data_IF_068633767230
#
_entry.id   IF_068633767230
#
_cell.length_a   1.000
_cell.length_b   1.000
_cell.length_c   1.000
_cell.angle_alpha   90.00
_cell.angle_beta   90.00
_cell.angle_gamma   90.00
#
_symmetry.space_group_name_H-M   'P 1'
#
loop_
_entity.id
_entity.type
_entity.pdbx_description
1 polymer ?
#
# COMPACT_ATOMS: atom_id res chain seq x y z
N UNK A 1 -73.21 -41.83 -33.25
CA UNK A 1 -72.69 -41.11 -33.46
C UNK A 1 -72.60 -39.78 -31.90
N UNK A 2 -71.45 -40.09 -31.97
CA UNK A 2 -69.92 -39.22 -32.01
C UNK A 2 -70.32 -37.96 -31.61
N UNK A 3 -69.01 -37.49 -30.98
CA UNK A 3 -68.75 -35.99 -30.05
C UNK A 3 -69.00 -35.97 -28.79
N UNK A 4 -68.10 -35.72 -27.61
CA UNK A 4 -66.91 -35.11 -27.39
C UNK A 4 -67.12 -35.40 -25.74
N UNK A 5 -66.24 -36.02 -25.07
CA UNK A 5 -65.29 -35.96 -23.88
C UNK A 5 -64.98 -34.54 -23.61
N UNK A 6 -65.49 -33.60 -21.85
CA UNK A 6 -64.95 -32.76 -21.45
C UNK A 6 -63.38 -32.75 -21.67
N UNK A 7 -62.63 -31.96 -22.04
CA UNK A 7 -61.20 -31.55 -21.49
C UNK A 7 -61.70 -30.88 -19.67
N UNK A 8 -61.03 -31.39 -19.04
CA UNK A 8 -60.88 -31.01 -17.60
C UNK A 8 -59.24 -30.31 -18.06
N UNK A 9 -59.41 -28.51 -17.48
CA UNK A 9 -58.50 -27.93 -17.58
C UNK A 9 -57.77 -27.89 -16.29
N UNK A 10 -57.02 -28.66 -15.85
CA UNK A 10 -56.30 -29.15 -14.40
C UNK A 10 -55.18 -27.88 -14.33
N UNK A 11 -55.27 -26.73 -14.13
CA UNK A 11 -54.09 -25.83 -13.20
C UNK A 11 -53.33 -26.20 -12.57
N UNK A 12 -52.04 -27.03 -13.19
CA UNK A 12 -50.62 -27.39 -12.57
C UNK A 12 -50.09 -26.34 -11.77
N UNK A 13 -50.09 -26.12 -10.81
CA UNK A 13 -49.15 -25.70 -9.94
C UNK A 13 -47.38 -25.88 -10.56
N UNK A 14 -47.18 -24.79 -11.13
CA UNK A 14 -45.47 -24.69 -11.06
C UNK A 14 -44.83 -24.49 -9.83
N UNK A 15 -44.72 -25.01 -8.50
CA UNK A 15 -43.80 -24.34 -7.38
C UNK A 15 -43.09 -25.97 -6.54
N UNK A 16 -42.61 -26.67 -7.15
CA UNK A 16 -42.35 -27.52 -6.26
C UNK A 16 -41.04 -28.53 -6.94
N UNK A 17 -40.40 -28.06 -7.73
CA UNK A 17 -39.11 -28.64 -8.57
C UNK A 17 -38.28 -27.50 -8.82
N UNK A 18 -38.06 -26.14 -8.57
CA UNK A 18 -36.70 -26.01 -8.91
C UNK A 18 -36.29 -25.41 -7.35
N UNK A 19 -36.03 -25.74 -6.45
CA UNK A 19 -35.70 -25.46 -5.24
C UNK A 19 -34.49 -26.54 -4.52
N UNK A 20 -33.76 -27.03 -5.84
CA UNK A 20 -32.33 -27.89 -5.62
C UNK A 20 -31.46 -27.15 -6.66
N UNK A 21 -31.65 -26.33 -7.79
CA UNK A 21 -30.62 -25.16 -8.37
C UNK A 21 -30.32 -24.10 -7.87
N UNK A 22 -30.32 -23.70 -6.53
CA UNK A 22 -30.89 -22.40 -5.45
C UNK A 22 -29.29 -22.56 -4.47
N UNK A 23 -29.04 -23.60 -4.32
CA UNK A 23 -27.85 -23.93 -3.02
C UNK A 23 -26.35 -24.55 -3.55
N UNK A 24 -26.74 -25.17 -5.24
CA UNK A 24 -25.47 -25.10 -5.88
C UNK A 24 -24.32 -23.56 -6.45
N UNK A 25 -25.60 -22.49 -6.29
CA UNK A 25 -24.87 -21.65 -6.77
C UNK A 25 -24.50 -20.45 -6.05
N UNK A 26 -25.02 -20.69 -4.56
CA UNK A 26 -24.56 -19.38 -3.00
C UNK A 26 -23.12 -20.08 -3.01
N UNK A 27 -22.52 -20.95 -3.12
CA UNK A 27 -21.10 -21.39 -3.28
C UNK A 27 -20.12 -20.74 -3.77
N UNK A 28 -20.26 -20.30 -5.07
CA UNK A 28 -19.65 -19.42 -5.81
C UNK A 28 -19.84 -17.88 -6.13
N UNK A 29 -20.60 -17.30 -5.32
CA UNK A 29 -20.65 -15.73 -5.56
C UNK A 29 -20.09 -15.20 -4.43
N UNK A 30 -19.66 -16.20 -3.47
CA UNK A 30 -18.92 -15.47 -2.50
C UNK A 30 -17.50 -14.99 -2.73
N UNK A 31 -17.05 -15.62 -3.76
CA UNK A 31 -15.71 -15.23 -4.37
C UNK A 31 -15.05 -14.41 -5.28
N UNK A 32 -16.21 -13.93 -6.22
CA UNK A 32 -15.84 -13.55 -7.59
C UNK A 32 -15.92 -11.88 -7.58
N UNK A 33 -15.93 -11.30 -6.59
CA UNK A 33 -16.26 -9.55 -6.69
C UNK A 33 -14.93 -9.08 -5.93
N UNK A 34 -13.85 -9.87 -6.00
CA UNK A 34 -12.55 -9.07 -6.05
C UNK A 34 -12.37 -8.51 -6.82
N UNK A 35 -12.17 -7.50 -7.47
CA UNK A 35 -12.01 -6.65 -8.94
C UNK A 35 -10.60 -6.74 -8.90
N UNK A 36 -10.20 -7.48 -9.37
CA UNK A 36 -8.40 -7.74 -9.86
C UNK A 36 -7.62 -6.35 -9.76
N UNK A 37 -8.42 -5.08 -9.14
CA UNK A 37 -7.39 -3.87 -9.69
C UNK A 37 -6.26 -3.93 -9.18
N UNK A 38 -5.05 -3.51 -9.75
CA UNK A 38 -3.57 -2.73 -9.61
C UNK A 38 -2.57 -3.89 -9.09
N UNK A 39 -2.06 -4.39 -9.86
CA UNK A 39 -0.68 -5.09 -9.40
C UNK A 39 -0.33 -4.01 -8.54
N UNK A 40 0.15 -4.72 -7.70
CA UNK A 40 0.68 -5.17 -6.50
C UNK A 40 2.13 -4.15 -6.17
N UNK A 41 2.40 -3.07 -6.80
CA UNK A 41 4.21 -2.71 -6.94
C UNK A 41 4.53 -2.81 -5.92
N UNK A 42 5.53 -3.27 -5.80
CA UNK A 42 6.75 -3.36 -5.07
C UNK A 42 7.44 -2.67 -5.46
N UNK A 43 7.35 -1.51 -4.13
CA UNK A 43 8.49 -0.27 -4.73
C UNK A 43 10.29 -0.37 -4.60
N UNK A 44 10.54 0.04 -5.74
CA UNK A 44 12.37 0.04 -4.48
C UNK A 44 12.57 0.41 -3.62
N UNK A 45 13.21 -0.36 -2.77
CA UNK A 45 13.87 -0.73 -1.72
C UNK A 45 12.61 -1.81 -0.88
N UNK A 46 12.26 -2.67 -1.51
CA UNK A 46 11.53 -3.39 -0.84
C UNK A 46 10.05 -3.59 -0.17
N UNK A 47 9.53 -2.80 0.04
CA UNK A 47 8.15 -2.34 0.70
C UNK A 47 7.62 -3.03 -0.67
N UNK A 48 6.06 -3.47 -0.12
CA UNK A 48 5.33 -4.30 -0.98
C UNK A 48 4.05 -4.27 -0.28
N UNK A 49 2.71 -3.45 -1.22
CA UNK A 49 1.17 -3.54 -0.52
C UNK A 49 0.41 -4.44 -1.20
N UNK A 50 -0.34 -5.21 -0.61
CA UNK A 50 -1.23 -6.11 -0.60
C UNK A 50 -3.07 -6.04 0.43
N UNK A 51 -3.55 -5.35 -0.68
CA UNK A 51 -4.94 -5.42 -0.15
C UNK A 51 -4.98 -4.49 1.27
N UNK A 52 -4.23 -3.61 0.64
CA UNK A 52 -4.29 -2.34 1.55
C UNK A 52 -3.44 -2.13 3.11
N UNK A 53 -2.19 -3.48 3.35
CA UNK A 53 -1.52 -3.94 4.22
C UNK A 53 0.10 -3.40 3.60
N UNK A 54 0.95 -3.14 3.92
CA UNK A 54 2.04 -2.24 3.24
C UNK A 54 3.10 -3.11 4.43
N UNK A 55 4.15 -3.66 3.92
CA UNK A 55 5.46 -4.00 4.54
C UNK A 55 6.60 -4.64 3.65
N UNK A 56 7.74 -5.34 4.34
CA UNK A 56 8.82 -5.76 3.80
C UNK A 56 8.45 -7.31 3.42
N UNK A 57 9.47 -7.96 3.08
CA UNK A 57 9.25 -9.10 2.83
C UNK A 57 8.91 -9.87 3.82
N UNK A 58 10.12 -9.24 4.67
CA UNK A 58 10.37 -9.91 6.52
C UNK A 58 9.11 -9.48 7.28
N UNK A 59 8.57 -8.84 7.35
CA UNK A 59 7.45 -8.62 7.86
C UNK A 59 6.39 -9.42 7.45
N UNK A 60 6.18 -9.25 6.65
CA UNK A 60 4.95 -10.45 5.92
C UNK A 60 5.16 -11.94 6.33
N UNK A 61 6.46 -12.47 6.15
CA UNK A 61 7.39 -13.82 6.77
C UNK A 61 6.89 -13.85 8.45
N UNK A 62 6.74 -12.55 9.37
CA UNK A 62 7.35 -12.79 10.79
C UNK A 62 5.29 -12.57 11.10
N UNK A 63 4.65 -12.34 9.98
CA UNK A 63 3.21 -11.81 10.74
C UNK A 63 2.54 -13.26 10.00
N UNK A 64 2.99 -14.03 9.07
CA UNK A 64 2.63 -15.44 8.71
C UNK A 64 2.84 -16.60 9.78
N UNK A 65 4.44 -16.71 9.84
CA UNK A 65 4.79 -17.02 11.59
C UNK A 65 3.87 -17.02 12.72
N UNK A 66 3.72 -15.48 12.81
CA UNK A 66 2.83 -15.19 14.09
C UNK A 66 1.16 -15.62 14.17
N UNK A 67 0.63 -15.79 12.84
CA UNK A 67 -0.55 -15.93 12.76
C UNK A 67 -0.46 -17.64 12.60
N UNK A 68 0.15 -18.47 12.14
CA UNK A 68 0.49 -20.01 12.25
C UNK A 68 0.27 -20.33 13.38
N UNK A 69 0.99 -19.86 14.38
CA UNK A 69 1.79 -20.08 15.91
C UNK A 69 0.42 -20.10 16.54
N UNK A 70 -0.26 -19.08 16.51
CA UNK A 70 -2.02 -18.68 17.17
C UNK A 70 -2.76 -20.01 16.95
N UNK A 71 -2.98 -20.38 15.61
CA UNK A 71 -3.61 -21.37 15.02
C UNK A 71 -2.85 -22.69 15.58
N UNK A 72 -1.89 -22.87 15.43
CA UNK A 72 -1.09 -24.18 16.44
C UNK A 72 -1.58 -24.00 17.82
N UNK A 73 -1.27 -22.87 18.81
CA UNK A 73 -1.70 -23.10 20.13
C UNK A 73 -3.04 -23.08 20.66
N UNK A 74 -4.18 -23.17 19.19
CA UNK A 74 -5.68 -23.77 20.09
C UNK A 74 -5.77 -24.56 19.29
N UNK A 75 -5.26 -25.99 19.56
CA UNK A 75 -5.18 -27.40 19.32
C UNK A 75 -6.87 -28.03 20.83
N UNK A 76 -6.97 -27.06 21.50
CA UNK A 76 -7.95 -27.86 22.43
C UNK A 76 -9.28 -27.19 22.68
N UNK A 77 -9.89 -25.85 21.59
CA UNK A 77 -11.15 -24.82 21.28
C UNK A 77 -11.62 -25.79 20.59
N UNK A 78 -12.94 -25.35 20.47
CA UNK A 78 -14.13 -26.18 19.76
C UNK A 78 -13.65 -25.97 18.25
N UNK A 79 -14.20 -26.73 17.17
CA UNK A 79 -14.16 -27.31 16.27
C UNK A 79 -13.97 -25.93 14.97
N UNK A 80 -15.11 -25.15 15.39
CA UNK A 80 -15.55 -23.86 14.19
C UNK A 80 -14.19 -22.69 14.59
N UNK A 81 -13.57 -22.95 15.79
CA UNK A 81 -12.26 -21.59 15.43
C UNK A 81 -11.19 -22.20 14.94
N UNK A 82 -10.80 -23.37 15.29
CA UNK A 82 -9.63 -24.12 14.72
C UNK A 82 -9.59 -24.06 13.27
N UNK A 83 -10.75 -24.15 12.12
CA UNK A 83 -10.86 -23.81 10.86
C UNK A 83 -10.43 -22.45 10.69
N UNK A 84 -11.31 -21.26 11.43
CA UNK A 84 -11.21 -20.31 11.25
C UNK A 84 -9.54 -19.94 11.19
N UNK A 85 -9.00 -20.20 12.10
CA UNK A 85 -7.42 -19.92 12.75
C UNK A 85 -6.35 -20.96 11.79
N UNK A 86 -6.96 -21.74 11.02
CA UNK A 86 -5.96 -22.54 9.35
C UNK A 86 -6.28 -21.58 8.49
N UNK A 87 -7.62 -21.57 8.46
CA UNK A 87 -7.66 -20.35 7.33
C UNK A 87 -6.89 -19.33 7.28
N UNK A 88 -7.01 -18.61 8.23
CA UNK A 88 -5.95 -17.09 8.43
C UNK A 88 -4.35 -17.65 8.18
N UNK A 89 -3.83 -18.14 8.77
CA UNK A 89 -2.48 -19.15 8.73
C UNK A 89 -2.10 -19.07 7.05
N UNK A 90 -3.18 -20.02 6.51
CA UNK A 90 -2.74 -19.64 5.08
C UNK A 90 -3.21 -18.90 4.46
N UNK A 91 -3.59 -18.14 4.11
CA UNK A 91 -4.45 -16.69 3.66
C UNK A 91 -2.94 -15.86 3.73
N UNK A 92 -1.94 -15.65 5.49
CA UNK A 92 -1.12 -15.22 5.26
C UNK A 92 0.29 -15.59 4.95
N UNK A 93 0.23 -17.04 4.87
CA UNK A 93 1.63 -17.73 4.28
C UNK A 93 1.50 -17.56 2.35
N UNK A 94 0.05 -17.20 1.89
CA UNK A 94 0.26 -16.85 0.63
C UNK A 94 0.60 -15.59 0.22
N UNK A 95 -0.09 -15.07 1.01
CA UNK A 95 0.53 -13.32 0.95
C UNK A 95 1.96 -13.47 1.01
N UNK A 96 2.75 -13.70 2.02
CA UNK A 96 4.07 -13.95 2.04
C UNK A 96 4.94 -14.37 0.78
N UNK A 97 4.63 -15.60 0.08
CA UNK A 97 4.74 -15.78 -0.78
C UNK A 97 4.49 -15.04 -2.38
N UNK A 98 3.53 -14.40 -2.30
CA UNK A 98 3.13 -13.27 -3.33
C UNK A 98 4.07 -12.40 -3.25
N UNK A 99 4.35 -11.81 -2.45
CA UNK A 99 5.42 -10.79 -1.77
C UNK A 99 6.85 -11.08 -2.52
N UNK A 100 7.28 -12.02 -2.35
CA UNK A 100 8.71 -12.84 -2.52
C UNK A 100 8.51 -12.55 -3.97
N UNK A 101 7.52 -13.69 -4.80
CA UNK A 101 7.66 -13.81 -6.04
C UNK A 101 7.50 -12.29 -7.02
N UNK A 102 7.30 -11.51 -6.06
CA UNK A 102 7.19 -10.18 -7.07
C UNK A 102 8.43 -9.36 -6.47
N UNK A 103 9.02 -9.95 -5.57
CA UNK A 103 10.66 -8.91 -5.10
C UNK A 103 11.49 -9.66 -6.22
N UNK A 104 11.01 -11.37 -6.35
CA UNK A 104 12.40 -12.20 -7.56
C UNK A 104 12.42 -11.81 -8.95
N UNK A 105 10.87 -11.56 -9.08
CA UNK A 105 10.58 -10.91 -10.53
C UNK A 105 11.00 -9.46 -10.45
N UNK A 106 10.44 -8.72 -10.04
CA UNK A 106 11.21 -7.37 -10.24
C UNK A 106 13.14 -6.94 -10.22
N UNK A 107 13.60 -7.85 -9.25
CA UNK A 107 14.93 -8.25 -8.98
C UNK A 107 15.25 -8.63 -10.43
N UNK A 108 15.13 -9.56 -10.77
CA UNK A 108 15.26 -9.92 -12.17
C UNK A 108 14.85 -9.21 -13.31
N UNK A 109 14.08 -8.38 -13.67
CA UNK A 109 13.53 -7.20 -14.09
C UNK A 109 14.91 -6.41 -14.45
N UNK A 110 14.63 -5.38 -13.29
CA UNK A 110 16.40 -4.99 -13.13
C UNK A 110 17.29 -5.59 -13.65
N UNK A 111 17.78 -6.72 -12.98
CA UNK A 111 19.24 -7.55 -14.01
C UNK A 111 19.03 -7.17 -15.49
N UNK A 112 18.33 -8.10 -15.68
CA UNK A 112 17.82 -7.59 -17.39
C UNK A 112 18.16 -6.17 -17.61
N UNK A 113 17.32 -5.33 -17.40
CA UNK A 113 17.83 -3.64 -17.27
C UNK A 113 19.71 -3.55 -17.46
N UNK A 114 19.96 -3.91 -16.20
CA UNK A 114 21.36 -3.19 -16.35
C UNK A 114 22.08 -4.03 -17.40
N UNK A 115 21.73 -5.48 -17.59
CA UNK A 115 22.67 -6.12 -18.57
C UNK A 115 21.95 -5.41 -19.84
N UNK A 116 20.80 -5.15 -20.15
CA UNK A 116 20.65 -4.41 -21.38
C UNK A 116 21.43 -3.08 -21.81
N UNK A 117 21.57 -2.30 -20.49
CA UNK A 117 22.40 -1.55 -20.43
C UNK A 117 23.79 -1.38 -20.82
N UNK A 118 24.77 -2.41 -19.93
CA UNK A 118 25.72 -3.10 -20.42
C UNK A 118 26.03 -3.24 -21.99
N UNK A 119 25.28 -3.95 -22.41
CA UNK A 119 25.48 -4.40 -24.14
C UNK A 119 25.37 -3.48 -24.82
N UNK A 120 24.15 -2.31 -24.23
CA UNK A 120 24.56 -0.87 -25.22
C UNK A 120 26.09 -0.27 -25.46
N UNK A 121 26.00 -0.71 -23.74
CA UNK A 121 27.50 -0.04 -23.75
C UNK A 121 28.48 -0.48 -24.87
N UNK A 122 28.39 -1.64 -24.70
CA UNK A 122 29.73 -2.90 -25.34
C UNK A 122 29.58 -2.48 -27.07
N UNK A 123 28.11 -1.99 -27.68
CA UNK A 123 27.64 -2.13 -29.03
C UNK A 123 28.26 -0.60 -29.24
N UNK A 124 28.50 0.52 -28.62
CA UNK A 124 29.03 1.64 -29.07
C UNK A 124 27.74 2.75 -29.13
N UNK A 125 26.56 2.17 -28.83
CA UNK A 125 25.69 3.11 -29.12
C UNK A 125 25.50 3.71 -27.75
N UNK A 126 25.39 5.13 -28.06
CA UNK A 126 25.28 6.25 -26.80
C UNK A 126 24.31 5.87 -25.97
N UNK A 127 25.02 5.87 -24.63
CA UNK A 127 23.75 5.36 -23.33
C UNK A 127 22.98 6.56 -23.38
N UNK A 128 21.76 6.19 -22.92
CA UNK A 128 20.32 6.89 -23.01
C UNK A 128 21.31 8.29 -22.22
N UNK A 129 21.24 9.26 -22.46
CA UNK A 129 21.36 10.38 -21.72
C UNK A 129 21.47 9.79 -20.57
N UNK A 130 22.01 10.68 -19.54
CA UNK A 130 22.24 10.28 -18.05
C UNK A 130 21.25 11.50 -17.77
N UNK A 131 19.75 11.08 -17.07
CA UNK A 131 18.90 11.80 -17.21
C UNK A 131 18.94 13.17 -16.94
N UNK A 132 18.96 13.91 -18.53
CA UNK A 132 19.54 15.42 -18.65
C UNK A 132 18.70 16.32 -17.24
N UNK A 133 19.57 16.74 -16.22
CA UNK A 133 19.44 17.36 -15.25
C UNK A 133 18.29 16.79 -14.60
N UNK A 134 18.61 16.05 -13.66
CA UNK A 134 17.42 15.88 -12.38
C UNK A 134 16.59 16.54 -12.54
N UNK A 135 15.52 16.25 -12.21
CA UNK A 135 13.72 17.37 -12.40
C UNK A 135 13.83 17.96 -11.15
N UNK A 136 13.78 19.51 -11.35
CA UNK A 136 14.16 20.02 -9.60
C UNK A 136 13.50 19.44 -8.17
N UNK A 137 11.99 19.32 -8.97
CA UNK A 137 11.46 18.64 -8.06
C UNK A 137 11.58 17.23 -7.38
N UNK A 138 12.16 16.02 -8.06
CA UNK A 138 12.63 14.95 -8.06
C UNK A 138 13.78 15.60 -6.83
N UNK A 139 14.52 16.36 -6.82
CA UNK A 139 15.96 17.01 -6.67
C UNK A 139 15.87 17.29 -4.76
N UNK A 140 14.40 18.00 -5.21
CA UNK A 140 13.89 18.80 -3.88
C UNK A 140 12.95 17.75 -2.83
N UNK A 141 12.56 16.65 -3.34
CA UNK A 141 12.43 15.58 -2.66
C UNK A 141 13.13 14.45 -2.31
N UNK A 142 14.45 14.50 -2.69
CA UNK A 142 15.82 13.75 -2.39
C UNK A 142 16.33 14.42 -1.01
N UNK A 143 16.33 16.09 -1.26
CA UNK A 143 17.09 16.84 -0.44
C UNK A 143 16.07 16.70 1.10
N UNK A 144 14.79 16.52 0.81
CA UNK A 144 13.76 16.75 1.74
C UNK A 144 14.01 15.16 3.13
N UNK A 145 14.32 14.27 2.16
CA UNK A 145 14.52 12.66 2.71
C UNK A 145 15.80 12.96 3.89
N UNK A 146 16.59 13.42 2.57
CA UNK A 146 18.19 13.29 3.65
C UNK A 146 18.33 13.90 4.83
N UNK A 147 17.47 15.42 4.85
CA UNK A 147 17.55 16.75 5.62
C UNK A 147 16.51 15.63 6.97
N UNK A 148 15.17 15.32 6.56
CA UNK A 148 14.63 14.21 7.43
C UNK A 148 15.47 13.50 8.57
N UNK A 149 16.10 12.15 7.49
CA UNK A 149 16.89 11.05 8.03
C UNK A 149 18.09 11.65 9.14
N UNK A 150 18.72 12.54 8.25
CA UNK A 150 20.12 13.35 9.34
C UNK A 150 19.55 13.28 10.36
N UNK A 151 18.68 14.56 10.36
CA UNK A 151 17.65 15.51 11.76
C UNK A 151 17.57 14.65 12.71
N UNK A 152 16.64 13.14 12.16
CA UNK A 152 16.26 11.95 13.13
C UNK A 152 17.11 11.02 13.81
N UNK A 153 18.29 11.24 13.05
CA UNK A 153 19.73 10.41 13.26
C UNK A 153 20.46 11.05 14.50
N UNK A 154 19.88 12.50 14.38
CA UNK A 154 20.96 13.24 15.41
C UNK A 154 19.83 13.46 16.33
N UNK A 155 18.44 13.55 16.79
CA UNK A 155 17.35 12.93 17.27
C UNK A 155 17.90 11.81 18.03
N UNK A 156 17.98 10.50 17.31
CA UNK A 156 18.28 9.25 18.24
C UNK A 156 19.54 9.19 18.67
N UNK A 157 20.52 10.07 18.52
CA UNK A 157 21.70 10.05 19.19
C UNK A 157 21.54 10.63 20.61
N UNK A 158 20.79 11.73 20.67
CA UNK A 158 20.28 12.94 21.79
C UNK A 158 20.91 14.22 21.55
N UNK A 159 21.63 14.58 20.66
CA UNK A 159 22.01 16.00 19.89
C UNK A 159 21.08 16.59 19.99
N UNK A 160 19.33 15.78 19.80
CA UNK A 160 18.18 16.75 19.48
C UNK A 160 17.09 16.32 20.56
N UNK A 161 16.89 16.93 21.61
CA UNK A 161 16.14 16.69 22.89
C UNK A 161 14.64 16.08 21.85
N UNK A 162 14.21 16.28 21.55
CA UNK A 162 12.91 16.01 21.17
C UNK A 162 12.93 15.90 19.58
N UNK A 163 11.28 15.28 19.24
CA UNK A 163 10.77 15.08 18.14
C UNK A 163 10.60 16.21 17.13
N UNK A 164 9.86 17.40 18.16
CA UNK A 164 9.89 18.75 17.47
C UNK A 164 10.92 19.29 17.01
N UNK A 165 12.30 19.17 18.06
CA UNK A 165 13.83 19.43 17.65
C UNK A 165 14.02 18.89 15.98
N UNK A 166 14.07 18.00 16.01
CA UNK A 166 14.02 17.17 14.55
C UNK A 166 13.17 17.53 13.78
N UNK A 167 11.93 17.85 13.76
CA UNK A 167 11.19 18.38 12.80
C UNK A 167 11.88 19.66 12.29
N UNK A 168 12.39 20.80 13.14
CA UNK A 168 12.39 22.26 12.71
C UNK A 168 13.82 21.89 12.43
N UNK A 169 14.96 21.10 12.87
CA UNK A 169 15.87 20.80 12.10
C UNK A 169 15.91 20.75 10.39
N UNK A 170 14.95 19.66 9.92
CA UNK A 170 14.77 19.18 8.79
C UNK A 170 13.95 20.63 8.05
N UNK A 171 13.21 21.36 8.92
CA UNK A 171 12.05 21.65 7.86
C UNK A 171 12.63 22.83 7.17
N UNK A 172 14.09 24.26 7.27
CA UNK A 172 14.06 24.95 6.55
C UNK A 172 15.16 24.09 5.45
N UNK A 173 15.68 23.08 5.50
CA UNK A 173 16.15 22.51 4.25
C UNK A 173 14.75 22.19 2.73
N UNK A 174 14.16 21.52 3.82
CA UNK A 174 13.05 21.13 2.70
C UNK A 174 12.20 22.23 2.58
N UNK A 175 11.99 23.14 2.83
CA UNK A 175 11.08 24.38 2.69
C UNK A 175 12.41 25.49 1.32
N UNK A 176 13.54 25.48 1.57
CA UNK A 176 14.55 25.88 0.97
C UNK A 176 14.74 24.85 -0.65
N UNK A 177 14.13 23.67 -0.58
CA UNK A 177 14.18 23.01 -1.41
C UNK A 177 13.22 23.06 -2.69
N UNK A 178 11.95 23.07 -2.45
CA UNK A 178 11.03 23.29 -2.74
C UNK A 178 10.98 25.26 -3.74
N UNK A 179 11.60 25.69 -2.98
CA UNK A 179 11.81 27.25 -3.55
C UNK A 179 12.33 26.96 -4.53
N UNK A 180 13.41 26.47 -4.23
CA UNK A 180 14.96 26.24 -5.41
C UNK A 180 14.29 25.88 -6.70
N UNK A 181 13.36 24.42 -6.21
CA UNK A 181 12.30 23.82 -7.62
C UNK A 181 10.85 24.75 -7.96
N UNK A 182 11.12 26.14 -7.68
CA UNK A 182 9.78 26.80 -8.16
C UNK A 182 8.25 25.97 -8.30
N UNK A 183 8.60 25.42 -7.16
CA UNK A 183 7.50 24.47 -6.80
C UNK A 183 6.48 25.44 -6.94
N UNK A 184 4.79 25.55 -7.98
CA UNK A 184 3.94 26.09 -7.94
C UNK A 184 3.07 26.36 -6.44
N UNK A 185 3.25 25.06 -5.32
CA UNK A 185 2.51 24.99 -4.15
C UNK A 185 3.54 25.21 -2.91
N UNK A 186 4.00 26.32 -2.93
CA UNK A 186 4.77 26.33 -1.67
C UNK A 186 4.25 26.59 -0.70
N UNK A 187 3.08 27.61 -0.60
CA UNK A 187 1.80 27.52 0.19
C UNK A 187 1.19 26.13 1.03
N UNK A 188 1.13 25.05 0.50
CA UNK A 188 1.03 23.60 0.49
C UNK A 188 2.20 23.36 1.65
N UNK A 189 3.30 23.27 1.18
CA UNK A 189 4.34 22.72 1.81
C UNK A 189 4.86 23.79 2.90
N UNK A 190 4.72 25.18 2.98
CA UNK A 190 4.69 25.70 4.42
C UNK A 190 3.79 25.30 4.95
N UNK A 191 2.13 25.02 4.98
CA UNK A 191 0.92 24.33 5.55
C UNK A 191 2.06 22.86 6.32
N UNK A 192 2.59 22.46 5.25
CA UNK A 192 2.91 20.36 5.63
C UNK A 192 3.99 20.70 6.56
N UNK A 193 5.18 21.97 6.40
CA UNK A 193 6.14 22.16 7.58
C UNK A 193 5.15 22.09 9.10
N UNK A 194 4.65 22.97 8.90
CA UNK A 194 3.57 23.65 10.24
C UNK A 194 2.83 22.64 10.63
N UNK A 195 2.31 21.95 9.61
CA UNK A 195 1.41 20.33 10.76
C UNK A 195 2.53 19.28 10.98
N UNK A 196 4.13 19.48 10.15
CA UNK A 196 4.68 18.46 10.99
C UNK A 196 5.19 18.94 12.20
N UNK A 197 5.25 19.84 12.30
CA UNK A 197 5.71 20.41 13.88
C UNK A 197 4.61 20.66 15.07
N UNK A 198 3.40 20.19 14.22
CA UNK A 198 2.21 20.02 15.56
C UNK A 198 2.33 18.70 15.59
N UNK A 199 2.56 17.80 15.31
CA UNK A 199 1.90 15.75 14.93
C UNK A 199 3.84 15.93 15.82
N UNK A 200 4.97 16.35 15.45
CA UNK A 200 5.78 16.10 16.55
C UNK A 200 5.52 16.87 18.21
N UNK A 201 5.16 18.03 18.08
CA UNK A 201 4.48 18.38 19.25
C UNK A 201 3.53 17.39 20.11
N UNK A 202 2.91 16.59 19.72
CA UNK A 202 2.08 15.54 20.12
C UNK A 202 2.53 14.53 20.65
N UNK A 203 3.48 14.45 19.82
CA UNK A 203 4.20 12.64 20.41
C UNK A 203 5.25 13.42 21.37
N UNK A 204 6.16 14.24 21.26
CA UNK A 204 6.78 14.78 22.38
C UNK A 204 5.98 15.11 24.09
N UNK A 205 4.87 15.14 23.96
CA UNK A 205 3.95 15.27 24.82
C UNK A 205 3.29 13.51 24.68
N UNK A 206 3.12 12.55 24.50
CA UNK A 206 2.96 11.39 24.55
C UNK A 206 1.57 11.32 23.64
N UNK A 207 1.03 12.00 23.49
CA UNK A 207 -0.04 11.84 22.79
C UNK A 207 -0.26 10.95 21.44
N UNK A 208 0.56 10.99 20.81
CA UNK A 208 0.43 10.23 19.33
C UNK A 208 2.00 9.31 19.60
N UNK A 209 1.28 7.86 18.73
CA UNK A 209 2.55 7.03 18.56
C UNK A 209 3.70 7.31 17.44
N UNK A 210 5.11 6.92 17.21
CA UNK A 210 5.30 7.26 15.84
C UNK A 210 4.59 6.49 14.80
N UNK A 211 3.78 5.38 15.14
CA UNK A 211 2.66 4.90 13.88
C UNK A 211 1.49 5.53 13.65
N UNK A 212 1.22 5.90 14.69
CA UNK A 212 0.05 7.55 14.60
C UNK A 212 -0.04 8.33 13.92
N UNK A 213 1.59 8.83 14.62
CA UNK A 213 2.12 10.27 13.89
C UNK A 213 2.20 10.03 12.13
N UNK A 214 3.00 8.49 11.93
CA UNK A 214 3.27 8.00 10.40
C UNK A 214 2.28 8.40 9.72
N UNK A 215 0.91 7.97 10.12
CA UNK A 215 -0.54 7.64 9.61
C UNK A 215 -1.32 9.51 9.39
N UNK A 216 -0.69 10.11 10.45
CA UNK A 216 -1.17 11.25 10.49
C UNK A 216 -0.51 12.68 9.32
N UNK A 217 0.86 11.86 9.19
CA UNK A 217 1.66 12.83 8.23
C UNK A 217 1.08 12.19 7.02
N UNK A 218 0.64 11.08 6.49
CA UNK A 218 0.37 10.78 5.05
C UNK A 218 -0.91 11.02 5.09
N UNK A 219 -2.14 11.61 6.16
CA UNK A 219 -3.32 11.91 5.65
C UNK A 219 -3.15 13.32 5.19
N UNK A 220 -1.84 14.33 5.78
CA UNK A 220 -1.48 15.45 5.57
C UNK A 220 -1.38 15.25 4.02
N UNK A 221 -0.44 14.47 3.49
CA UNK A 221 -0.17 14.77 2.22
C UNK A 221 -1.03 14.35 1.23
N UNK A 222 -2.22 13.21 1.42
CA UNK A 222 -3.31 13.35 0.55
C UNK A 222 -3.55 14.32 0.76
N UNK A 223 -4.16 14.96 1.61
CA UNK A 223 -4.89 16.80 1.77
C UNK A 223 -4.10 16.99 0.65
N UNK A 224 -3.21 17.20 0.66
CA UNK A 224 -1.99 19.03 -0.52
C UNK A 224 -2.46 18.07 -1.54
N UNK A 225 -2.30 16.71 -1.94
CA UNK A 225 -2.44 15.99 -3.05
C UNK A 225 -3.72 16.93 -3.89
N UNK A 226 -4.96 16.51 -3.21
CA UNK A 226 -6.10 16.67 -3.38
C UNK A 226 -6.12 18.12 -3.69
N UNK A 227 -5.78 19.13 -2.50
CA UNK A 227 -5.97 20.74 -2.73
C UNK A 227 -5.00 20.74 -4.40
N UNK A 228 -4.03 20.53 -4.89
CA UNK A 228 -3.55 20.50 -5.60
C UNK A 228 -4.06 20.22 -7.03
N UNK A 229 -4.52 19.05 -7.00
CA UNK A 229 -5.28 18.59 -7.59
C UNK A 229 -6.87 19.81 -8.26
N UNK A 230 -7.85 20.06 -6.90
CA UNK A 230 -8.24 20.95 -6.78
C UNK A 230 -8.07 22.10 -7.93
N UNK A 231 -6.96 22.83 -7.40
CA UNK A 231 -6.23 24.01 -7.88
C UNK A 231 -5.87 23.66 -9.52
N UNK A 232 -5.55 22.84 -9.91
CA UNK A 232 -5.07 22.55 -11.34
C UNK A 232 -6.51 22.90 -12.56
N UNK A 233 -7.73 22.05 -11.73
CA UNK A 233 -8.68 22.17 -12.28
C UNK A 233 -9.23 23.38 -12.36
N UNK A 234 -9.05 24.28 -12.05
CA UNK A 234 -9.71 25.46 -11.40
C UNK A 234 -9.02 26.89 -11.81
N UNK A 235 -7.95 26.01 -13.10
CA UNK A 235 -7.29 27.62 -13.98
C UNK A 235 -7.69 26.97 -15.52
#
# INVERSE_FOLDING_TARGET
>A
MSTLPHVVESRGHPGLLAGLLSCALVVFVAFSEVTFAQSSQCMPGGTCCINGTCGTLEQFKRNATIVCLQADAIENKSLPQSIELAGRCTAAKIMAQRVEWTQQANAKEHQRALEAQRKLREMGAPLPAQPTAENPLQRAFKITSLAVDACKARRLRGELPSYVASVQCANPAMLQAFRDAQYKYIDLIEMFAAKRVEIATRMDRGELTEDQAKLEGDRVLATIQSIERQRDRGM
#
